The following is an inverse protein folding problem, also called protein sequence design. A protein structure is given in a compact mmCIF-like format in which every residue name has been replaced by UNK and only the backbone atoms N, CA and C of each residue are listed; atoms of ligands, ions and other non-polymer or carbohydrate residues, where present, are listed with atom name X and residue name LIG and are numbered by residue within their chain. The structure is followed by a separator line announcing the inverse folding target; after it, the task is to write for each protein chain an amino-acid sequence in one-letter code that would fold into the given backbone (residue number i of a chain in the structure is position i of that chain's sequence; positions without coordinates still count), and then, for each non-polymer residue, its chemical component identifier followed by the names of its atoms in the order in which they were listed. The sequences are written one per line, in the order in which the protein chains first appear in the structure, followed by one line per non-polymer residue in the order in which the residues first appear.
data_IF_901457153383
#
_entry.id   IF_901457153383
#
_cell.length_a   1.000
_cell.length_b   1.000
_cell.length_c   1.000
_cell.angle_alpha   90.00
_cell.angle_beta   90.00
_cell.angle_gamma   90.00
#
_symmetry.space_group_name_H-M   'P 1'
#
loop_
_entity.id
_entity.type
_entity.pdbx_description
1 polymer ?
#
# COMPACT_ATOMS: atom_id res chain seq x y z
N UNK A 1 -0.56 21.54 -3.85
CA UNK A 1 -1.93 20.21 -3.43
C UNK A 1 -3.25 21.12 -3.26
N UNK A 2 -4.11 20.68 -3.94
CA UNK A 2 -5.37 20.84 -3.28
C UNK A 2 -5.83 20.18 -1.74
N UNK A 3 -6.38 20.99 -0.92
CA UNK A 3 -6.64 19.89 -0.04
C UNK A 3 -7.94 19.76 -0.06
N UNK A 4 -8.31 18.54 0.16
CA UNK A 4 -9.58 17.64 0.36
C UNK A 4 -9.95 18.23 1.94
N UNK A 5 -11.43 18.58 1.32
CA UNK A 5 -11.78 19.22 2.60
C UNK A 5 -12.42 17.85 3.50
N UNK A 6 -12.98 17.12 2.85
CA UNK A 6 -13.46 15.81 3.20
C UNK A 6 -12.78 14.61 3.63
N UNK A 7 -11.47 14.76 4.17
CA UNK A 7 -10.52 13.73 3.91
C UNK A 7 -10.62 12.55 5.19
N UNK A 8 -10.78 13.23 6.14
CA UNK A 8 -11.25 12.13 6.96
C UNK A 8 -12.36 11.40 6.63
N UNK A 9 -13.13 11.68 6.29
CA UNK A 9 -14.50 10.82 5.81
C UNK A 9 -13.88 9.73 4.76
N UNK A 10 -13.28 10.06 3.61
CA UNK A 10 -12.45 9.30 2.98
C UNK A 10 -11.93 8.28 3.71
N UNK A 11 -10.75 8.86 4.65
CA UNK A 11 -10.21 7.68 5.25
C UNK A 11 -10.71 6.83 6.27
N UNK A 12 -12.41 7.24 6.85
CA UNK A 12 -13.13 6.49 7.49
C UNK A 12 -13.72 5.55 6.44
N UNK A 13 -14.00 5.91 5.30
CA UNK A 13 -14.68 4.88 3.89
C UNK A 13 -13.24 3.66 3.58
N UNK A 14 -12.43 3.76 3.71
CA UNK A 14 -10.87 2.95 3.54
C UNK A 14 -10.90 1.76 4.71
N UNK A 15 -11.03 2.30 6.30
CA UNK A 15 -10.68 1.73 6.88
C UNK A 15 -12.18 0.68 6.94
N UNK A 16 -13.69 1.04 6.81
CA UNK A 16 -14.67 0.30 6.72
C UNK A 16 -14.43 -0.26 5.08
N UNK A 17 -13.86 -0.49 4.61
CA UNK A 17 -13.48 -1.24 3.86
C UNK A 17 -12.55 -2.31 3.90
N UNK A 18 -11.60 -2.06 4.75
CA UNK A 18 -10.53 -3.01 5.40
C UNK A 18 -11.36 -3.77 5.96
N UNK A 19 -12.28 -3.12 7.12
CA UNK A 19 -13.20 -4.35 7.87
C UNK A 19 -13.42 -5.49 7.14
N UNK A 20 -14.54 -4.36 6.31
CA UNK A 20 -15.45 -5.13 4.79
C UNK A 20 -14.79 -6.63 4.26
N UNK A 21 -13.60 -6.55 3.75
CA UNK A 21 -12.41 -7.39 3.42
C UNK A 21 -12.03 -8.19 4.45
N UNK A 22 -12.00 -8.10 6.05
CA UNK A 22 -11.47 -8.86 6.71
C UNK A 22 -12.74 -9.94 6.87
N UNK A 23 -13.70 -9.46 7.34
CA UNK A 23 -14.85 -10.44 7.82
C UNK A 23 -15.35 -11.56 6.23
N UNK A 24 -15.16 -10.71 5.20
CA UNK A 24 -15.80 -11.26 3.86
C UNK A 24 -14.85 -13.15 3.52
N UNK A 25 -15.70 -14.28 3.46
CA UNK A 25 -15.14 -15.21 3.01
C UNK A 25 -14.08 -15.35 2.16
N UNK A 26 -14.23 -14.39 1.02
CA UNK A 26 -13.51 -14.22 0.18
C UNK A 26 -12.04 -14.43 0.22
N UNK A 27 -10.99 -15.26 -0.65
CA UNK A 27 -9.72 -14.96 -0.64
C UNK A 27 -9.08 -14.12 -1.26
N UNK A 28 -9.48 -12.87 -0.44
CA UNK A 28 -8.77 -11.43 -1.33
C UNK A 28 -6.92 -11.79 -1.29
N UNK A 29 -6.45 -11.16 -2.49
CA UNK A 29 -5.10 -10.97 -2.86
C UNK A 29 -4.61 -9.48 -1.98
N UNK A 30 -3.40 -9.26 -1.61
CA UNK A 30 -3.00 -7.77 -0.99
C UNK A 30 -3.12 -7.21 -2.13
N UNK A 31 -3.43 -7.12 -3.32
CA UNK A 31 -3.67 -6.40 -4.57
C UNK A 31 -4.73 -6.19 -4.51
N UNK A 32 -6.24 -6.98 -4.94
CA UNK A 32 -7.09 -6.64 -4.86
C UNK A 32 -7.84 -6.11 -4.06
N UNK A 33 -7.05 -6.29 -2.64
CA UNK A 33 -7.60 -5.31 -1.29
C UNK A 33 -7.20 -3.80 -2.05
N UNK A 34 -5.71 -3.94 -1.97
CA UNK A 34 -4.47 -2.56 -2.50
C UNK A 34 -6.33 -1.39 -3.65
N UNK A 35 -6.48 -2.71 -4.92
CA UNK A 35 -7.46 -1.84 -5.88
C UNK A 35 -8.77 -1.66 -5.11
N UNK A 36 -9.54 -2.24 -4.06
CA UNK A 36 -10.67 -1.99 -4.00
C UNK A 36 -10.08 -0.58 -3.28
N UNK A 37 -9.25 -0.37 -1.90
CA UNK A 37 -9.19 0.87 -1.95
C UNK A 37 -8.89 1.85 -3.01
N UNK A 38 -8.13 1.91 -4.14
CA UNK A 38 -7.84 2.62 -5.11
C UNK A 38 -8.77 3.20 -5.65
N UNK A 39 -9.98 2.21 -6.05
CA UNK A 39 -10.54 2.19 -6.89
C UNK A 39 -12.22 3.38 -5.81
N UNK A 40 -12.07 3.70 -4.99
CA UNK A 40 -12.41 4.20 -4.61
C UNK A 40 -13.00 5.80 -5.17
N UNK A 41 -13.62 6.39 -5.54
CA UNK A 41 -13.91 7.56 -6.51
C UNK A 41 -13.55 8.71 -5.61
N UNK A 42 -13.38 8.73 -4.69
CA UNK A 42 -12.72 10.26 -3.47
C UNK A 42 -11.53 10.07 -3.51
N UNK A 43 -10.70 8.83 -4.20
CA UNK A 43 -9.48 8.98 -3.96
C UNK A 43 -8.51 9.37 -5.53
N UNK A 44 -8.09 10.54 -5.43
CA UNK A 44 -7.09 11.10 -6.66
C UNK A 44 -6.23 9.63 -7.18
N UNK A 45 -6.11 10.03 -8.00
CA UNK A 45 -4.68 9.47 -8.76
C UNK A 45 -3.26 9.33 -8.23
N UNK A 46 -3.18 10.76 -7.38
CA UNK A 46 -1.99 10.99 -6.59
C UNK A 46 -2.32 11.76 -5.21
N UNK A 47 -2.52 11.10 -4.26
CA UNK A 47 -2.74 11.86 -3.04
C UNK A 47 -2.27 10.81 -1.53
N UNK A 48 -1.92 11.53 -0.39
CA UNK A 48 -1.48 10.86 1.01
C UNK A 48 -2.27 9.90 1.44
N UNK A 49 -3.54 9.85 0.49
CA UNK A 49 -4.42 8.39 1.32
C UNK A 49 -3.50 6.98 0.52
N UNK A 50 -2.65 7.05 -0.98
CA UNK A 50 -1.52 6.03 -1.11
C UNK A 50 -0.77 5.58 0.15
N UNK A 51 -0.33 6.26 1.08
CA UNK A 51 0.42 5.95 2.37
C UNK A 51 -0.03 5.53 3.60
N UNK A 52 -1.29 5.04 3.84
CA UNK A 52 -2.00 4.73 4.31
C UNK A 52 -2.44 3.36 3.64
N UNK A 53 -3.04 3.70 2.48
CA UNK A 53 -3.84 2.20 1.82
C UNK A 53 -2.51 0.85 2.26
N UNK A 54 -1.38 1.18 1.91
CA UNK A 54 -0.34 0.46 2.26
C UNK A 54 -0.30 -0.46 3.34
N UNK A 55 -0.29 0.31 4.41
CA UNK A 55 -0.14 -0.25 5.75
C UNK A 55 -1.93 -0.69 5.94
N UNK A 56 -3.21 -0.40 5.90
CA UNK A 56 -4.05 -0.73 5.96
C UNK A 56 -4.21 -1.90 4.92
N UNK A 57 -4.05 -2.53 3.61
CA UNK A 57 -3.66 -3.25 3.28
C UNK A 57 -3.21 -4.81 4.12
N UNK A 58 -1.72 -4.66 4.67
CA UNK A 58 -1.18 -5.55 4.91
C UNK A 58 -1.67 -5.98 6.36
N UNK A 59 -1.67 -4.98 7.51
CA UNK A 59 -2.72 -5.28 8.35
C UNK A 59 -3.95 -5.86 8.24
N UNK A 60 -4.69 -5.69 7.34
CA UNK A 60 -5.76 -6.80 6.97
C UNK A 60 -5.44 -8.14 6.90
N UNK A 61 -4.86 -8.37 5.72
CA UNK A 61 -4.38 -9.61 5.20
C UNK A 61 -3.95 -9.80 6.77
N UNK A 62 -3.00 -9.39 7.03
CA UNK A 62 -2.05 -9.98 8.45
C UNK A 62 -2.94 -10.35 9.41
N UNK A 63 -3.93 -9.34 9.94
CA UNK A 63 -4.87 -9.69 10.61
C UNK A 63 -6.15 -11.24 10.34
N UNK A 64 -6.14 -11.49 9.09
CA UNK A 64 -7.07 -12.07 8.89
C UNK A 64 -5.87 -13.54 8.40
N UNK A 65 -4.82 -13.84 8.28
CA UNK A 65 -4.11 -14.95 8.04
C UNK A 65 -3.85 -15.42 9.32
N UNK A 66 -3.98 -14.55 10.73
CA UNK A 66 -4.09 -14.67 12.53
C UNK A 66 -4.99 -14.97 12.37
N UNK A 67 -6.29 -15.17 11.85
CA UNK A 67 -7.56 -15.16 12.54
C UNK A 67 -7.30 -14.43 14.09
N UNK A 68 -6.87 -12.89 13.69
CA UNK A 68 -7.72 -12.29 14.93
C UNK A 68 -8.79 -11.53 15.26
N UNK A 69 -9.15 -10.88 16.22
CA UNK A 69 -10.44 -10.39 16.07
C UNK A 69 -10.57 -9.62 15.56
N UNK A 70 -11.87 -9.12 15.01
CA UNK A 70 -12.03 -7.46 14.52
C UNK A 70 -11.73 -6.02 15.25
N UNK A 71 -12.20 -6.45 16.12
CA UNK A 71 -11.63 -5.17 17.37
C UNK A 71 -9.45 -5.04 17.01
N UNK A 72 -8.79 -5.57 16.98
CA UNK A 72 -7.48 -5.70 16.84
C UNK A 72 -7.22 -5.20 15.58
N UNK A 73 -7.61 -5.50 14.55
CA UNK A 73 -7.88 -4.87 13.27
C UNK A 73 -8.14 -3.17 13.23
N UNK A 74 -9.64 -2.67 14.01
CA UNK A 74 -9.35 -1.42 14.42
C UNK A 74 -8.86 -0.78 14.73
N UNK A 75 -7.72 -1.43 16.02
CA UNK A 75 -7.51 -0.58 16.86
C UNK A 75 -5.61 -0.65 15.85
N UNK A 76 -5.41 -1.56 15.08
CA UNK A 76 -4.67 -1.37 14.26
C UNK A 76 -4.22 -0.45 12.95
N UNK A 77 -5.55 -0.31 12.64
CA UNK A 77 -6.12 0.28 11.59
C UNK A 77 -5.99 2.19 11.81
N UNK A 78 -6.47 2.17 12.60
CA UNK A 78 -6.84 3.67 13.85
C UNK A 78 -5.19 4.00 13.73
N UNK A 79 -4.42 3.15 14.39
CA UNK A 79 -2.83 3.61 14.35
C UNK A 79 -2.01 3.90 13.50
N UNK A 80 -2.49 2.91 12.03
CA UNK A 80 -1.32 3.24 11.14
C UNK A 80 -2.34 4.51 10.45
N UNK A 81 -3.76 4.44 10.36
CA UNK A 81 -3.96 5.97 9.89
C UNK A 81 -3.09 7.28 10.30
N UNK A 82 -3.16 7.17 11.86
CA UNK A 82 -2.75 8.38 13.21
C UNK A 82 -0.96 8.63 12.20
N UNK A 83 -0.46 7.63 12.12
CA UNK A 83 0.87 7.74 11.79
C UNK A 83 1.15 7.94 10.50
N UNK A 84 0.25 7.76 9.34
CA UNK A 84 0.20 7.86 7.90
C UNK A 84 0.05 9.09 7.51
N UNK A 85 -0.68 10.09 8.31
CA UNK A 85 -1.36 11.37 8.23
C UNK A 85 0.45 12.48 8.24
N UNK A 86 0.86 11.60 9.64
CA UNK A 86 2.38 12.59 9.16
C UNK A 86 3.45 12.55 7.78
N UNK A 87 3.07 11.42 7.01
CA UNK A 87 3.70 11.20 5.89
C UNK A 87 3.02 12.02 4.92
N UNK A 88 3.30 13.50 4.30
CA UNK A 88 3.01 14.38 3.55
C UNK A 88 2.65 13.96 2.44
N UNK A 89 1.99 14.60 1.80
CA UNK A 89 1.69 14.98 0.24
C UNK A 89 3.38 15.05 -0.71
N UNK A 90 3.62 14.53 -1.46
CA UNK A 90 5.27 15.14 -2.19
C UNK A 90 6.28 14.49 -1.43
N UNK A 91 6.31 13.73 -0.22
CA UNK A 91 7.58 12.85 0.44
C UNK A 91 8.41 12.44 -0.30
N UNK A 92 7.75 11.91 -1.44
CA UNK A 92 8.92 10.95 -2.95
C UNK A 92 9.23 11.76 -2.94
N UNK A 93 9.28 12.84 -3.50
CA UNK A 93 9.99 13.78 -4.78
C UNK A 93 11.14 15.11 -3.42
N UNK A 94 10.57 15.37 -2.21
CA UNK A 94 10.77 16.63 -1.05
C UNK A 94 12.02 15.71 -0.53
N UNK A 95 11.77 14.64 0.22
CA UNK A 95 12.30 13.80 1.24
C UNK A 95 13.05 12.60 0.89
N UNK A 96 12.92 12.46 -0.51
CA UNK A 96 13.50 11.14 -0.97
C UNK A 96 13.19 10.13 -0.42
N UNK A 97 12.31 9.92 -0.37
CA UNK A 97 11.44 8.76 0.73
C UNK A 97 10.06 8.55 0.22
N UNK A 98 9.51 7.54 -0.62
CA UNK A 98 8.15 7.19 -0.97
C UNK A 98 7.31 6.59 -0.20
N UNK A 99 6.09 7.78 0.32
CA UNK A 99 5.33 7.65 1.54
C UNK A 99 4.07 5.93 1.30
N UNK A 100 4.49 5.62 0.14
CA UNK A 100 4.06 3.87 0.59
C UNK A 100 4.95 3.28 0.92
N UNK A 101 6.51 3.22 0.48
CA UNK A 101 7.67 2.35 1.15
C UNK A 101 7.80 3.11 2.81
N UNK A 102 7.52 4.26 3.08
CA UNK A 102 7.09 4.61 4.56
C UNK A 102 5.61 3.78 5.30
N UNK A 103 4.63 3.80 4.38
CA UNK A 103 3.59 2.65 4.91
C UNK A 103 3.89 1.12 5.20
N UNK A 104 4.62 0.91 4.24
CA UNK A 104 5.73 -0.08 4.87
C UNK A 104 6.36 -0.43 6.30
N UNK A 105 7.01 0.46 6.42
CA UNK A 105 7.72 0.86 7.75
C UNK A 105 6.85 1.08 8.66
N UNK A 106 5.12 1.50 8.76
CA UNK A 106 4.27 1.68 9.26
C UNK A 106 3.80 0.37 10.01
N UNK A 107 3.21 -0.34 8.75
CA UNK A 107 2.81 -1.72 9.18
C UNK A 107 3.58 -2.83 9.69
N UNK A 108 5.25 -2.41 9.44
CA UNK A 108 6.25 -3.47 10.14
C UNK A 108 5.78 -3.07 11.73
N UNK A 109 5.78 -1.75 11.69
CA UNK A 109 5.94 -1.47 13.22
C UNK A 109 4.77 -1.49 13.77
N UNK A 110 3.60 -1.56 13.32
CA UNK A 110 2.13 -2.43 13.92
C UNK A 110 2.30 -3.49 14.70
N UNK A 111 2.67 -4.18 13.33
CA UNK A 111 2.47 -6.00 13.41
C UNK A 111 3.93 -6.23 14.17
N UNK A 112 4.69 -5.42 14.80
CA UNK A 112 5.60 -6.27 15.50
C UNK A 112 5.79 -5.35 16.98
N UNK A 113 5.05 -4.85 17.75
CA UNK A 113 4.59 -3.55 18.80
C UNK A 113 6.25 -3.01 18.74
N UNK A 114 6.72 -2.66 17.59
CA UNK A 114 8.23 -1.65 17.63
C UNK A 114 8.32 -0.57 18.13
N UNK A 115 8.61 -0.26 19.02
CA UNK A 115 9.37 1.25 19.82
C UNK A 115 10.42 2.00 18.70
N UNK A 116 10.56 3.09 19.41
CA UNK A 116 12.37 3.58 18.96
C UNK A 116 13.47 2.61 19.90
N UNK A 117 12.81 1.84 21.32
CA UNK A 117 13.93 1.17 22.35
C UNK A 117 13.79 -0.46 22.04
N UNK A 118 13.43 -0.83 20.79
CA UNK A 118 13.34 -2.30 20.06
C UNK A 118 14.51 -2.35 19.64
N UNK A 119 15.29 -3.54 20.77
CA UNK A 119 16.50 -3.68 19.73
C UNK A 119 16.70 -4.64 18.36
N UNK A 120 15.25 -5.90 18.56
CA UNK A 120 15.70 -7.16 17.25
C UNK A 120 14.78 -6.14 16.13
N UNK A 121 13.53 -5.59 16.53
CA UNK A 121 12.85 -4.99 15.12
C UNK A 121 12.73 -3.91 14.56
N UNK A 122 13.75 -2.96 15.50
CA UNK A 122 13.92 -1.61 15.35
C UNK A 122 14.74 -2.08 13.63
N UNK A 123 15.76 -2.20 13.46
CA UNK A 123 16.05 -3.12 12.34
C UNK A 123 15.55 -3.32 11.18
N UNK A 124 14.20 -4.20 11.79
CA UNK A 124 13.56 -4.87 10.64
C UNK A 124 12.21 -3.75 9.87
N UNK A 125 12.05 -2.72 11.27
CA UNK A 125 11.38 -1.78 10.21
C UNK A 125 11.43 -1.06 9.73
N UNK A 126 12.90 -0.65 9.58
CA UNK A 126 13.84 0.55 9.07
C UNK A 126 14.14 -0.41 7.83
N UNK A 127 14.65 -1.74 7.32
CA UNK A 127 14.79 -2.45 6.42
C UNK A 127 13.77 -2.70 5.69
N UNK A 128 12.46 -3.31 6.08
CA UNK A 128 11.40 -3.45 5.40
C UNK A 128 10.83 -2.01 4.67
N UNK A 129 10.96 -0.45 5.23
CA UNK A 129 11.19 0.66 4.66
C UNK A 129 12.20 0.88 3.60
N UNK A 130 13.24 -0.16 3.53
CA UNK A 130 14.49 0.35 2.86
C UNK A 130 14.52 -0.54 1.05
N UNK A 131 14.08 -1.62 1.84
CA UNK A 131 13.84 -2.60 0.83
C UNK A 131 13.05 -2.61 -0.27
N UNK A 132 11.52 -1.99 0.21
CA UNK A 132 10.55 -0.93 -0.74
C UNK A 132 11.31 0.25 -1.78
N UNK A 133 11.79 1.05 -1.09
CA UNK A 133 12.54 2.39 -1.58
C UNK A 133 13.31 1.79 -2.78
N UNK A 134 14.00 0.55 -2.71
CA UNK A 134 15.47 0.57 -3.14
C UNK A 134 14.40 -0.45 -4.92
N UNK A 135 13.90 -1.18 -4.13
CA UNK A 135 12.79 -1.61 -5.36
C UNK A 135 11.82 -1.04 -6.12
N UNK A 136 11.56 0.67 -5.75
CA UNK A 136 10.44 1.71 -6.33
C UNK A 136 11.84 2.30 -6.66
N UNK A 137 12.97 2.63 -6.30
CA UNK A 137 14.21 3.72 -7.16
C UNK A 137 14.58 2.69 -8.28
N UNK A 138 14.39 1.73 -9.21
CA UNK A 138 14.82 0.88 -10.50
C UNK A 138 13.97 1.09 -11.35
N UNK A 139 12.66 2.02 -11.00
CA UNK A 139 12.38 2.89 -12.01
C UNK A 139 12.00 4.26 -11.79
N UNK A 140 12.54 4.90 -12.62
CA UNK A 140 12.65 6.14 -13.36
C UNK A 140 10.96 6.66 -13.11
N UNK A 141 11.61 8.74 -12.66
CA UNK A 141 10.08 9.18 -12.56
C UNK A 141 9.83 9.60 -13.71
N UNK A 142 8.36 10.57 -14.02
CA UNK A 142 8.11 11.08 -12.81
C UNK A 142 7.12 9.74 -12.09
N UNK A 143 6.45 10.29 -10.79
CA UNK A 143 6.15 9.50 -9.88
C UNK A 143 4.65 8.79 -9.93
N UNK A 144 4.30 7.86 -9.52
CA UNK A 144 3.04 7.24 -9.38
C UNK A 144 2.76 6.45 -8.47
N UNK A 145 1.48 6.80 -7.54
CA UNK A 145 1.16 6.61 -6.08
C UNK A 145 0.58 4.88 -6.51
N UNK A 146 0.01 4.43 -7.69
CA UNK A 146 -0.43 3.80 -7.51
C UNK A 146 0.78 2.26 -8.07
N UNK A 147 1.85 2.56 -9.03
CA UNK A 147 2.54 2.14 -9.37
C UNK A 147 3.60 1.65 -8.01
N UNK A 148 3.47 2.71 -7.11
CA UNK A 148 4.79 2.41 -5.98
C UNK A 148 4.01 1.55 -5.26
N UNK A 149 2.45 1.33 -4.89
CA UNK A 149 1.98 0.95 -3.95
C UNK A 149 1.88 -1.07 -4.62
N UNK A 150 1.87 -1.28 -5.69
CA UNK A 150 1.85 -2.50 -6.60
C UNK A 150 3.27 -3.26 -6.05
N UNK A 151 4.22 -2.30 -6.60
CA UNK A 151 5.86 -2.42 -6.14
C UNK A 151 6.19 -2.94 -4.65
N UNK A 152 5.17 -1.97 -3.64
CA UNK A 152 5.58 -2.08 -2.20
C UNK A 152 4.92 -3.33 -1.82
N UNK A 153 3.66 -3.55 -1.95
CA UNK A 153 2.94 -4.84 -2.35
C UNK A 153 3.85 -6.14 -2.33
N UNK A 154 3.99 -6.11 -3.30
CA UNK A 154 4.99 -7.11 -4.02
C UNK A 154 6.18 -7.37 -3.64
N UNK A 155 6.97 -6.41 -2.97
CA UNK A 155 7.91 -6.48 -1.97
C UNK A 155 8.04 -6.82 -0.47
N UNK A 156 6.44 -6.86 0.19
CA UNK A 156 6.66 -6.71 1.56
C UNK A 156 6.03 -8.14 1.41
N UNK A 157 5.41 -9.18 0.70
CA UNK A 157 4.81 -10.71 0.84
C UNK A 157 6.33 -11.32 1.33
N UNK A 158 7.19 -10.97 0.71
CA UNK A 158 8.73 -11.57 0.63
C UNK A 158 9.25 -11.35 2.46
N UNK A 159 9.42 -9.92 2.64
CA UNK A 159 9.49 -9.79 3.71
C UNK A 159 8.70 -10.09 5.31
N UNK A 160 7.36 -10.22 4.79
CA UNK A 160 6.84 -10.51 5.79
C UNK A 160 6.73 -12.48 6.53
N UNK A 161 6.75 -12.56 5.16
CA UNK A 161 7.07 -13.99 5.24
C UNK A 161 8.56 -14.52 5.89
N UNK A 162 9.39 -14.19 5.66
CA UNK A 162 10.46 -14.06 5.99
C UNK A 162 10.57 -14.03 7.58
N UNK A 163 10.38 -12.75 7.96
CA UNK A 163 9.92 -11.90 9.45
C UNK A 163 9.55 -12.26 10.41
N UNK A 164 7.98 -12.87 10.03
CA UNK A 164 7.29 -12.98 10.38
C UNK A 164 6.34 -14.38 10.78
N UNK A 165 6.88 -14.64 9.42
CA UNK A 165 6.91 -15.92 9.20
C UNK A 165 5.16 -16.10 8.58
N UNK A 166 4.34 -15.23 8.31
CA UNK A 166 3.29 -14.89 7.50
C UNK A 166 3.16 -15.21 5.95
N UNK A 167 2.56 -16.37 5.50
CA UNK A 167 2.07 -15.77 4.05
C UNK A 167 0.83 -15.12 3.98
N UNK A 168 1.40 -13.85 3.21
CA UNK A 168 0.26 -13.34 2.51
C UNK A 168 -0.28 -13.52 0.81
N UNK A 169 -1.36 -14.06 0.62
CA UNK A 169 -2.16 -14.14 -0.56
C UNK A 169 -1.24 -13.19 -1.79
N UNK A 170 -0.75 -13.20 -2.83
CA UNK A 170 -0.56 -12.51 -3.88
C UNK A 170 -0.79 -12.91 -4.49
N UNK A 171 -1.24 -12.28 -5.95
CA UNK A 171 -1.37 -12.15 -7.47
C UNK A 171 -0.30 -13.09 -8.25
N UNK A 172 -0.10 -13.23 -9.19
CA UNK A 172 1.05 -13.88 -10.05
C UNK A 172 1.30 -12.87 -10.77
N UNK A 173 0.25 -12.10 -11.61
CA UNK A 173 0.32 -10.92 -12.50
C UNK A 173 -0.56 -9.75 -11.74
N UNK A 174 0.08 -8.75 -11.91
CA UNK A 174 -0.64 -7.49 -11.57
C UNK A 174 -0.36 -6.43 -12.95
N UNK A 175 -2.12 -6.46 -13.55
CA UNK A 175 -2.05 -5.68 -14.51
C UNK A 175 -3.03 -4.20 -13.84
N UNK A 176 -2.06 -3.35 -14.28
CA UNK A 176 -2.74 -1.53 -14.07
C UNK A 176 -3.80 -1.13 -15.08
N UNK A 177 -4.82 -1.06 -14.18
CA UNK A 177 -6.02 -0.39 -15.39
C UNK A 177 -6.05 1.54 -14.58
N UNK A 178 -4.93 2.00 -14.39
CA UNK A 178 -5.02 3.24 -13.76
C UNK A 178 -4.37 4.11 -14.82
N UNK A 179 -3.92 3.40 -15.78
CA UNK A 179 -2.72 4.32 -17.09
C UNK A 179 -3.50 5.50 -17.70
N UNK A 180 -5.12 5.09 -17.78
CA UNK A 180 -5.27 6.50 -18.71
C UNK A 180 -5.77 7.25 -18.05
N UNK A 181 -5.48 6.83 -16.29
CA UNK A 181 -6.39 8.91 -15.64
C UNK A 181 -4.59 9.19 -14.89
N UNK A 182 -4.06 9.19 -15.49
CA UNK A 182 -3.08 9.47 -15.23
C UNK A 182 -1.70 10.13 -16.35
N UNK A 183 -1.78 11.64 -16.26
CA UNK A 183 -1.40 12.12 -16.95
C UNK A 183 0.39 11.87 -17.46
N UNK A 184 1.21 11.51 -15.83
CA UNK A 184 2.14 11.25 -16.28
C UNK A 184 2.83 9.27 -16.33
N UNK A 185 1.78 8.69 -16.96
CA UNK A 185 1.69 7.44 -17.01
C UNK A 185 3.38 7.33 -17.91
N UNK A 186 3.51 6.32 -17.34
CA UNK A 186 4.97 5.41 -18.33
C UNK A 186 4.74 4.43 -19.31
N UNK A 187 3.21 4.17 -19.41
CA UNK A 187 2.77 3.47 -20.70
C UNK A 187 3.75 1.95 -20.26
N UNK A 188 4.40 2.10 -21.65
CA UNK A 188 5.20 0.72 -22.15
C UNK A 188 6.81 0.81 -21.15
N UNK A 189 7.03 1.66 -20.59
CA UNK A 189 8.18 2.13 -19.38
C UNK A 189 7.78 1.37 -18.00
N UNK A 190 6.28 1.28 -18.38
CA UNK A 190 6.12 0.51 -16.15
C UNK A 190 5.71 -1.11 -16.58
N UNK A 191 6.56 -1.78 -15.59
CA UNK A 191 6.16 -2.86 -15.78
C UNK A 191 4.79 -3.70 -15.17
N UNK A 192 3.74 -3.07 -15.28
CA UNK A 192 1.90 -3.27 -14.80
C UNK A 192 1.31 -3.01 -15.84
N UNK A 193 1.96 -2.29 -16.93
CA UNK A 193 1.73 -1.77 -18.05
C UNK A 193 1.21 -3.02 -19.34
N UNK A 194 -0.15 -3.27 -19.40
CA UNK A 194 -0.55 -3.87 -20.58
C UNK A 194 -0.94 -3.55 -21.77
N UNK A 195 -0.02 -3.51 -22.98
CA UNK A 195 -0.98 -2.63 -24.17
C UNK A 195 -2.34 -3.62 -24.51
N UNK A 196 -3.51 -2.71 -24.77
CA UNK A 196 -4.73 -3.64 -25.14
C UNK A 196 -4.19 -4.26 -26.31
N UNK A 197 -4.15 -5.28 -26.65
CA UNK A 197 -4.16 -6.43 -27.57
C UNK A 197 -5.15 -6.16 -29.21
N UNK A 198 -5.71 -4.96 -29.41
CA UNK A 198 -7.00 -4.70 -29.91
C UNK A 198 -6.31 -3.51 -30.70
N UNK A 199 -6.22 -3.70 -31.80
CA UNK A 199 -5.61 -2.28 -32.28
C UNK A 199 -5.21 -3.00 -34.14
N UNK A 200 -4.59 -4.44 -34.22
CA UNK A 200 -4.02 -4.82 -35.59
C UNK A 200 -5.15 -5.79 -36.65
N UNK A 201 -6.43 -4.92 -36.94
CA UNK A 201 -7.37 -5.36 -38.05
C UNK A 201 -8.12 -4.18 -38.41
N UNK A 202 -7.64 -3.37 -39.64
CA UNK A 202 -7.61 -2.80 -40.60
C UNK A 202 -6.76 -1.93 -41.36
#
# INVERSE_FOLDING_TARGET
MHLIENEDEIYDKLQAQCLKMFEADEKLTVIDMAITLMDNEEVPMHYPFHHFIVPAVLLTATKKAQQAARDELCISLTEALKRSKYVLGGFCGSHGACGAAIGMGIYMSIATDNTPMSTRTWSWVNQATGVCLQEISKIPGPRCCKRTVFIVLKTAITFVKEKLNIDLPMQEQIICKYYERNAECKRVLCSFYQADSEGEKE
#
